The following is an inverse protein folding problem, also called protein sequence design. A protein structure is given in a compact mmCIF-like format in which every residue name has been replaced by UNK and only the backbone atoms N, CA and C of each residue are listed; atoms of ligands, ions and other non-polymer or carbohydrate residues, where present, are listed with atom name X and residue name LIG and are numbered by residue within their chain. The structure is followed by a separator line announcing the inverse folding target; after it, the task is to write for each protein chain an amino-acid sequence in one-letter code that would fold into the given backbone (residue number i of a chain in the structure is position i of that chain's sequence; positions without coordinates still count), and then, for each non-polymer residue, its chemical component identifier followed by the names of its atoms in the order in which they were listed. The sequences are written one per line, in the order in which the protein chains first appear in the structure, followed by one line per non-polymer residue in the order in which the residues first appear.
data_IF_746275346585
#
_entry.id   IF_746275346585
#
_cell.length_a   1.000
_cell.length_b   1.000
_cell.length_c   1.000
_cell.angle_alpha   90.00
_cell.angle_beta   90.00
_cell.angle_gamma   90.00
#
_symmetry.space_group_name_H-M   'P 1'
#
loop_
_entity.id
_entity.type
_entity.pdbx_description
1 polymer ?
#
# COMPACT_ATOMS: atom_id res chain seq x y z
N UNK A 1 -7.24 -35.62 32.16
CA UNK A 1 -6.48 -34.64 32.28
C UNK A 1 -5.39 -34.29 30.81
N UNK A 2 -6.58 -34.29 29.51
CA UNK A 2 -5.99 -33.74 28.45
C UNK A 2 -6.32 -32.97 27.58
N UNK A 3 -7.07 -31.73 28.35
CA UNK A 3 -7.42 -30.40 28.15
C UNK A 3 -6.13 -29.53 27.80
N UNK A 4 -5.73 -29.21 29.23
CA UNK A 4 -4.37 -28.32 28.98
C UNK A 4 -2.65 -28.61 27.95
N UNK A 5 -2.54 -29.24 27.68
CA UNK A 5 -1.74 -29.21 26.59
C UNK A 5 -2.27 -28.60 25.16
N UNK A 6 -3.59 -29.30 24.51
CA UNK A 6 -3.85 -28.20 23.41
C UNK A 6 -4.34 -26.81 23.77
N UNK A 7 -4.42 -26.25 25.20
CA UNK A 7 -4.85 -24.92 25.12
C UNK A 7 -3.41 -24.31 24.76
N UNK A 8 -2.08 -24.91 25.73
CA UNK A 8 -0.83 -23.91 25.68
C UNK A 8 0.08 -23.95 24.24
N UNK A 9 -0.22 -24.56 23.64
CA UNK A 9 -0.20 -25.01 22.15
C UNK A 9 -0.83 -23.85 21.19
N UNK A 10 -1.84 -23.69 21.55
CA UNK A 10 -2.76 -22.48 20.79
C UNK A 10 -2.41 -21.07 21.05
N UNK A 11 -2.05 -21.22 22.50
CA UNK A 11 -1.59 -19.95 22.88
C UNK A 11 -0.23 -19.54 22.66
N UNK A 12 0.85 -20.53 22.51
CA UNK A 12 2.50 -19.95 21.94
C UNK A 12 2.36 -20.13 20.02
N UNK A 13 1.46 -20.47 19.38
CA UNK A 13 1.01 -20.27 18.16
C UNK A 13 0.53 -18.65 17.93
N UNK A 14 -0.05 -18.31 18.78
CA UNK A 14 -0.49 -17.23 18.82
C UNK A 14 0.49 -15.63 19.47
N UNK A 15 0.92 -15.92 20.27
CA UNK A 15 1.88 -15.25 20.61
C UNK A 15 3.34 -15.20 19.72
N UNK A 16 3.46 -16.63 18.46
CA UNK A 16 4.46 -16.07 17.82
C UNK A 16 3.48 -15.44 16.68
N UNK A 17 2.81 -16.00 16.17
CA UNK A 17 1.95 -14.84 14.94
C UNK A 17 1.94 -13.38 15.08
N UNK A 18 1.59 -12.47 16.54
CA UNK A 18 1.85 -11.75 16.82
C UNK A 18 2.84 -10.96 17.11
N UNK A 19 3.79 -11.50 17.16
CA UNK A 19 5.97 -10.88 17.21
C UNK A 19 6.04 -11.28 16.11
N UNK A 20 5.44 -12.23 14.71
CA UNK A 20 5.95 -11.92 13.49
C UNK A 20 4.77 -10.79 13.08
N UNK A 21 3.77 -10.74 12.96
CA UNK A 21 3.17 -9.51 12.55
C UNK A 21 3.33 -8.38 13.15
N UNK A 22 4.35 -8.10 14.22
CA UNK A 22 4.70 -6.81 14.76
C UNK A 22 6.18 -6.43 13.82
N UNK A 23 6.88 -7.69 13.73
CA UNK A 23 8.18 -7.78 12.55
C UNK A 23 7.62 -7.11 11.45
N UNK A 24 6.93 -7.78 10.50
CA UNK A 24 6.30 -7.94 9.43
C UNK A 24 6.10 -6.05 9.02
N UNK A 25 5.03 -5.51 10.11
CA UNK A 25 4.60 -4.00 10.22
C UNK A 25 6.05 -3.53 10.43
N UNK A 26 6.87 -3.14 10.67
CA UNK A 26 7.92 -2.58 11.09
C UNK A 26 8.76 -2.30 10.07
N UNK A 27 8.81 -3.71 9.57
CA UNK A 27 10.12 -4.18 7.99
C UNK A 27 9.12 -3.55 7.23
N UNK A 28 7.75 -3.53 6.93
CA UNK A 28 6.77 -2.93 5.69
C UNK A 28 7.08 -1.26 6.57
N UNK A 29 7.09 -0.55 7.35
CA UNK A 29 7.36 0.89 7.29
C UNK A 29 8.86 0.98 7.01
N UNK A 30 9.85 0.73 7.15
CA UNK A 30 11.13 0.82 6.80
C UNK A 30 11.03 0.39 5.49
N UNK A 31 10.56 -0.40 4.38
CA UNK A 31 10.39 -0.18 2.94
C UNK A 31 9.77 0.79 2.52
N UNK A 32 8.51 1.32 3.06
CA UNK A 32 8.15 2.42 2.70
C UNK A 32 8.50 3.67 2.99
N UNK A 33 9.70 4.02 3.80
CA UNK A 33 10.37 5.45 4.20
C UNK A 33 11.52 4.99 3.08
N UNK A 34 12.35 3.98 2.65
CA UNK A 34 13.16 3.67 1.67
C UNK A 34 12.72 4.13 0.29
N UNK A 35 10.87 3.67 -0.14
CA UNK A 35 10.59 3.77 -1.40
C UNK A 35 10.26 5.42 -1.64
N UNK A 36 9.92 5.97 -0.49
CA UNK A 36 9.72 7.23 0.11
C UNK A 36 10.70 8.02 -0.72
N UNK A 37 12.07 7.96 -0.20
CA UNK A 37 13.73 9.00 -0.08
C UNK A 37 13.94 8.51 -2.01
N UNK A 38 13.80 7.23 -2.60
CA UNK A 38 13.92 7.15 -3.79
C UNK A 38 13.14 7.72 -4.69
N UNK A 39 11.87 7.95 -4.19
CA UNK A 39 11.16 8.75 -5.48
C UNK A 39 11.68 10.30 -5.44
N UNK A 40 11.84 10.56 -4.06
CA UNK A 40 12.46 12.01 -3.67
C UNK A 40 13.66 12.75 -4.50
N UNK A 41 14.76 11.18 -4.31
CA UNK A 41 16.02 11.09 -5.21
C UNK A 41 15.83 11.53 -6.36
N UNK A 42 14.56 10.31 -7.08
CA UNK A 42 14.30 10.69 -8.45
C UNK A 42 13.69 11.92 -9.17
N UNK A 43 13.26 12.87 -7.98
CA UNK A 43 12.89 14.52 -8.46
C UNK A 43 11.21 14.44 -7.74
N UNK A 44 10.36 12.98 -7.66
CA UNK A 44 9.23 13.62 -7.26
C UNK A 44 9.11 14.22 -5.88
N UNK A 45 7.60 15.13 -5.67
CA UNK A 45 7.52 15.37 -4.58
C UNK A 45 6.24 14.27 -4.07
N UNK A 46 6.60 13.80 -2.84
CA UNK A 46 5.76 12.53 -2.18
C UNK A 46 5.14 13.17 -0.62
N UNK A 47 3.82 12.72 -0.52
CA UNK A 47 3.32 12.45 0.25
C UNK A 47 2.01 11.37 1.17
N UNK A 48 2.28 11.43 1.91
CA UNK A 48 0.87 10.29 2.54
C UNK A 48 -0.17 10.72 2.09
N UNK A 49 -1.09 10.13 1.21
CA UNK A 49 -2.15 10.03 1.01
C UNK A 49 -3.25 9.42 1.99
N UNK A 50 -4.10 10.36 2.29
CA UNK A 50 -4.59 10.07 4.05
C UNK A 50 -6.34 10.55 3.21
N UNK A 51 -6.60 9.77 2.46
CA UNK A 51 -8.42 9.21 1.61
C UNK A 51 -8.44 8.56 1.56
N UNK A 52 -9.40 7.83 1.43
CA UNK A 52 -10.10 6.84 1.16
C UNK A 52 -11.38 7.02 0.10
N UNK A 53 -11.76 5.71 -0.42
CA UNK A 53 -13.01 5.71 -1.12
C UNK A 53 -14.46 5.40 -0.58
N UNK A 54 -15.09 6.12 -0.42
CA UNK A 54 -16.78 5.57 -0.52
C UNK A 54 -17.42 5.39 -1.54
N UNK A 55 -17.52 4.27 -1.80
CA UNK A 55 -17.98 3.26 -3.17
C UNK A 55 -19.78 3.47 -3.01
N UNK A 56 -20.42 3.74 -1.66
CA UNK A 56 -21.84 3.97 -1.73
C UNK A 56 -21.77 5.14 -2.53
N UNK A 57 -21.06 6.01 -2.31
CA UNK A 57 -21.14 7.92 -2.40
C UNK A 57 -20.65 8.08 -3.38
N UNK A 58 -19.70 7.20 -4.26
CA UNK A 58 -18.92 7.59 -5.45
C UNK A 58 -17.65 8.67 -5.09
N UNK A 59 -17.46 8.61 -3.72
CA UNK A 59 -16.45 9.99 -4.00
C UNK A 59 -14.77 9.46 -2.66
N UNK A 60 -14.68 10.21 -3.03
CA UNK A 60 -13.31 10.16 -1.74
C UNK A 60 -13.79 10.65 -0.71
N UNK A 61 -13.13 10.19 0.42
CA UNK A 61 -13.43 11.02 2.06
C UNK A 61 -12.22 10.65 2.75
N UNK A 62 -12.31 11.26 3.74
CA UNK A 62 -10.47 11.30 4.75
C UNK A 62 -10.80 10.03 5.38
N UNK A 63 -9.27 9.71 5.47
CA UNK A 63 -9.19 8.49 5.48
C UNK A 63 -9.85 8.18 7.55
N UNK A 64 -10.55 7.43 7.83
CA UNK A 64 -11.23 6.85 9.57
C UNK A 64 -10.29 7.14 10.43
N UNK A 65 -9.88 8.02 11.57
CA UNK A 65 -9.33 8.06 12.23
C UNK A 65 -9.44 6.50 13.77
N UNK A 66 -8.49 6.13 13.96
CA UNK A 66 -8.49 5.38 14.80
C UNK A 66 -7.71 5.24 16.20
N UNK A 67 -9.01 4.92 17.08
CA UNK A 67 -8.39 5.31 18.22
C UNK A 67 -7.40 4.45 19.06
N UNK A 68 -6.46 5.53 20.06
CA UNK A 68 -4.93 4.49 20.41
C UNK A 68 -5.62 4.37 21.26
N UNK A 69 -5.77 3.03 22.29
CA UNK A 69 -5.95 2.99 23.69
C UNK A 69 -5.01 3.66 24.65
N UNK A 70 -3.65 3.47 24.39
CA UNK A 70 -2.24 3.98 25.55
C UNK A 70 -2.39 5.38 25.29
N UNK A 71 -2.75 5.89 24.36
CA UNK A 71 -2.90 7.85 23.85
C UNK A 71 -4.18 8.21 24.55
N UNK A 72 -4.94 7.08 24.76
CA UNK A 72 -6.71 7.85 24.74
C UNK A 72 -6.95 8.87 23.67
N UNK A 73 -6.22 8.56 22.52
CA UNK A 73 -6.73 9.66 21.60
C UNK A 73 -6.77 9.00 19.92
N UNK A 74 -7.55 10.07 19.46
CA UNK A 74 -7.60 9.59 17.66
C UNK A 74 -6.00 10.04 17.11
N UNK A 75 -5.67 8.61 16.43
CA UNK A 75 -4.43 8.66 15.86
C UNK A 75 -5.24 9.06 14.38
N UNK A 76 -4.42 9.52 13.79
CA UNK A 76 -4.64 9.59 12.00
C UNK A 76 -4.99 8.03 10.96
N UNK A 77 -5.83 8.25 10.45
CA UNK A 77 -6.08 7.27 9.42
C UNK A 77 -5.11 6.61 8.58
N UNK A 78 -5.41 5.90 7.77
CA UNK A 78 -4.06 5.59 6.83
C UNK A 78 -5.17 5.33 5.61
N UNK A 79 -4.72 6.80 4.73
CA UNK A 79 -5.66 6.27 3.03
C UNK A 79 -4.56 5.37 2.18
N UNK A 80 -5.56 5.05 0.75
CA UNK A 80 -5.03 4.38 0.22
C UNK A 80 -5.12 5.46 -1.42
N UNK A 81 -3.65 5.09 -1.79
CA UNK A 81 -3.06 4.25 -1.94
C UNK A 81 -2.28 4.86 -0.94
N UNK A 82 -1.01 4.23 -0.92
CA UNK A 82 0.12 4.88 0.36
C UNK A 82 0.77 6.65 0.41
N UNK A 83 0.97 6.70 -0.78
CA UNK A 83 1.58 7.64 -1.39
C UNK A 83 0.83 8.56 -2.71
N UNK A 84 0.60 10.16 -2.87
CA UNK A 84 0.49 10.43 -4.11
C UNK A 84 1.80 11.54 -3.96
N UNK A 85 2.42 11.02 -5.39
CA UNK A 85 3.57 11.32 -5.49
C UNK A 85 3.27 12.42 -7.48
N UNK A 86 3.80 13.18 -6.93
CA UNK A 86 3.63 14.48 -8.32
C UNK A 86 4.96 15.27 -8.54
N UNK A 87 5.34 15.09 -10.18
CA UNK A 87 6.28 16.37 -10.74
C UNK A 87 5.71 16.95 -12.01
N UNK A 88 7.21 17.66 -12.01
CA UNK A 88 6.32 18.55 -13.65
C UNK A 88 7.00 17.50 -14.43
N UNK A 89 6.61 17.62 -16.06
CA UNK A 89 7.13 17.15 -16.94
C UNK A 89 7.40 17.98 -17.45
N UNK A 90 7.92 17.31 -18.95
CA UNK A 90 8.63 18.47 -20.06
C UNK A 90 8.13 19.65 -20.49
N UNK A 91 6.70 19.21 -20.84
CA UNK A 91 6.07 20.18 -21.02
C UNK A 91 5.46 21.39 -19.87
N UNK A 92 6.13 21.32 -18.77
CA UNK A 92 5.53 21.93 -17.74
C UNK A 92 4.47 21.85 -16.86
N UNK A 93 3.85 20.60 -17.16
CA UNK A 93 2.18 20.10 -16.60
C UNK A 93 2.87 19.39 -14.99
N UNK A 94 1.63 18.93 -14.27
CA UNK A 94 2.18 17.80 -13.44
C UNK A 94 1.85 16.59 -13.78
N UNK A 95 2.40 15.41 -13.36
CA UNK A 95 2.18 14.05 -13.45
C UNK A 95 1.26 14.06 -11.87
N UNK A 96 0.08 13.57 -11.53
CA UNK A 96 0.29 13.01 -10.52
C UNK A 96 -0.49 11.74 -10.32
N UNK A 97 0.56 10.70 -9.52
CA UNK A 97 0.51 9.22 -9.44
C UNK A 97 0.26 8.80 -8.22
N UNK A 98 -1.23 8.04 -8.08
CA UNK A 98 -0.62 6.65 -6.94
C UNK A 98 0.01 6.29 -6.78
N UNK A 99 0.52 5.86 -5.53
CA UNK A 99 1.72 5.27 -5.41
C UNK A 99 1.47 3.47 -4.03
N UNK A 100 1.31 2.31 -4.30
CA UNK A 100 0.91 1.46 -3.34
C UNK A 100 2.49 0.81 -2.74
N UNK A 101 2.70 0.30 -2.05
CA UNK A 101 3.87 -0.14 -1.26
C UNK A 101 3.86 -1.71 -0.92
N UNK A 102 4.23 -2.56 -1.56
CA UNK A 102 3.90 -3.94 -1.53
C UNK A 102 5.37 -4.59 -1.68
N UNK A 103 6.13 -5.19 -0.64
CA UNK A 103 7.38 -5.73 -0.71
C UNK A 103 7.37 -6.65 -1.41
N UNK A 104 6.34 -7.88 -1.32
CA UNK A 104 6.41 -8.36 -2.90
C UNK A 104 5.34 -8.67 -3.82
N UNK A 105 4.65 -6.81 -4.06
CA UNK A 105 4.55 -6.32 -5.14
C UNK A 105 2.61 -6.84 -5.11
N UNK A 106 2.42 -7.64 -4.72
CA UNK A 106 0.93 -8.40 -4.55
C UNK A 106 -0.12 -7.10 -3.78
N UNK A 107 -1.14 -7.21 -4.98
CA UNK A 107 -2.55 -6.37 -4.44
C UNK A 107 -3.49 -7.34 -3.87
N UNK A 108 -4.25 -7.45 -2.75
CA UNK A 108 -5.48 -8.00 -2.63
C UNK A 108 -6.61 -7.77 -3.88
N UNK A 109 -7.95 -8.23 -3.68
CA UNK A 109 -8.94 -7.94 -4.12
C UNK A 109 -9.67 -6.45 -4.06
N UNK A 110 -9.27 -5.98 -3.00
CA UNK A 110 -10.06 -4.90 -2.47
C UNK A 110 -9.19 -3.86 -2.82
N UNK A 111 -7.68 -3.76 -3.15
CA UNK A 111 -6.62 -3.11 -3.07
C UNK A 111 -6.87 -2.55 -4.61
N UNK A 112 -6.96 -3.89 -5.60
CA UNK A 112 -6.99 -4.11 -7.01
C UNK A 112 -8.44 -2.80 -7.22
N UNK A 113 -9.44 -2.89 -6.56
CA UNK A 113 -10.68 -2.62 -6.75
C UNK A 113 -10.45 -1.31 -6.23
N UNK A 114 -9.83 -0.43 -5.75
CA UNK A 114 -9.72 1.20 -4.97
C UNK A 114 -8.77 1.26 -6.22
N UNK A 115 -7.88 0.54 -6.57
CA UNK A 115 -6.60 0.90 -7.76
C UNK A 115 -7.68 1.64 -8.66
N UNK A 116 -8.22 0.11 -9.46
CA UNK A 116 -8.86 0.65 -10.88
C UNK A 116 -9.99 2.01 -10.50
N UNK A 117 -10.63 1.77 -9.46
CA UNK A 117 -12.04 3.02 -9.25
C UNK A 117 -11.16 4.64 -9.27
N UNK A 118 -9.99 4.65 -8.48
CA UNK A 118 -9.12 5.89 -8.44
C UNK A 118 -8.53 6.20 -9.98
N UNK A 119 -8.28 5.44 -10.93
CA UNK A 119 -7.61 5.36 -12.36
C UNK A 119 -9.04 5.75 -13.31
N UNK A 120 -9.93 5.07 -12.99
CA UNK A 120 -11.18 5.63 -13.91
C UNK A 120 -12.04 6.66 -13.52
N UNK A 121 -11.85 7.39 -12.02
CA UNK A 121 -12.89 8.43 -11.85
C UNK A 121 -11.49 9.88 -11.99
N UNK A 122 -10.04 8.88 -12.78
CA UNK A 122 -9.00 9.86 -12.98
C UNK A 122 -8.71 10.94 -11.63
N UNK A 123 -8.56 10.43 -10.76
CA UNK A 123 -7.95 10.97 -9.63
C UNK A 123 -6.26 10.66 -9.48
N UNK A 124 -5.72 10.06 -10.47
CA UNK A 124 -4.08 9.52 -10.63
C UNK A 124 -4.17 9.29 -11.93
N UNK A 125 -3.24 9.79 -12.43
CA UNK A 125 -3.09 9.58 -14.48
C UNK A 125 -2.94 8.01 -14.85
N UNK A 126 -2.03 7.47 -13.43
CA UNK A 126 -1.89 6.25 -12.94
C UNK A 126 -1.20 5.60 -11.59
N UNK A 127 -1.57 4.34 -11.36
CA UNK A 127 -1.06 4.35 -9.75
C UNK A 127 0.11 2.99 -9.84
N UNK A 128 1.35 3.11 -9.58
CA UNK A 128 2.72 2.42 -9.36
C UNK A 128 2.40 1.52 -8.34
N UNK A 129 3.05 0.27 -8.51
CA UNK A 129 3.10 -0.51 -7.35
C UNK A 129 4.84 -1.06 -7.09
N UNK A 130 5.55 -0.13 -5.33
CA UNK A 130 6.81 -0.30 -5.23
C UNK A 130 6.73 -1.62 -4.84
N UNK A 131 7.84 -2.58 -5.35
CA UNK A 131 8.16 -4.18 -5.13
C UNK A 131 9.80 -3.99 -4.53
N UNK A 132 9.71 -4.59 -3.61
CA UNK A 132 11.10 -4.76 -3.24
C UNK A 132 11.60 -6.24 -4.23
N UNK A 133 12.91 -5.62 -4.77
CA UNK A 133 13.73 -6.50 -5.68
C UNK A 133 14.92 -6.48 -4.67
N UNK A 134 15.45 -8.03 -4.64
CA UNK A 134 17.13 -8.27 -3.81
C UNK A 134 17.72 -8.20 -4.63
N UNK A 135 18.96 -7.50 -4.97
CA UNK A 135 20.76 -8.05 -5.32
C UNK A 135 21.19 -7.98 -4.47
N UNK A 136 21.40 -9.65 -4.71
CA UNK A 136 22.39 -9.72 -3.43
C UNK A 136 21.52 -9.43 -1.71
N UNK A 137 22.43 -8.96 -1.73
CA UNK A 137 21.96 -8.30 -0.19
C UNK A 137 21.56 -6.99 -0.34
N UNK A 138 21.82 -6.18 -1.39
CA UNK A 138 20.85 -4.93 -1.42
C UNK A 138 19.60 -5.21 -2.08
N UNK A 139 18.96 -4.02 -1.45
CA UNK A 139 17.44 -3.99 -1.65
C UNK A 139 17.37 -3.28 -2.43
N UNK A 140 16.79 -3.09 -3.88
CA UNK A 140 16.49 -2.53 -5.22
C UNK A 140 14.77 -2.74 -5.00
N UNK A 141 14.30 -1.03 -5.71
CA UNK A 141 13.04 -0.98 -5.64
C UNK A 141 12.84 -1.55 -7.21
N UNK A 142 11.31 -2.05 -7.43
CA UNK A 142 10.95 -2.30 -8.95
C UNK A 142 9.44 -1.25 -8.87
N UNK A 143 9.31 -0.66 -9.56
CA UNK A 143 8.20 0.02 -9.65
C UNK A 143 7.19 -0.45 -10.86
N UNK A 144 6.13 -1.35 -10.70
CA UNK A 144 4.88 -2.21 -11.76
C UNK A 144 4.08 -1.03 -12.03
N UNK A 145 3.57 -0.66 -13.02
CA UNK A 145 2.46 -0.03 -13.40
C UNK A 145 1.43 -1.10 -13.37
N UNK A 146 0.14 -0.49 -12.03
CA UNK A 146 -1.17 -1.31 -12.27
C UNK A 146 -1.32 -2.05 -13.09
N UNK A 147 -1.81 -1.15 -14.18
CA UNK A 147 -2.60 -1.53 -15.11
C UNK A 147 -2.09 -2.48 -16.36
N UNK A 148 -0.64 -1.93 -16.60
CA UNK A 148 0.20 -2.96 -17.09
C UNK A 148 -0.14 -4.94 -16.81
N UNK A 149 0.19 -4.69 -14.79
CA UNK A 149 -0.29 -5.80 -14.54
C UNK A 149 -0.83 -6.23 -14.24
N UNK A 150 -2.11 -6.14 -14.21
CA UNK A 150 -3.36 -6.08 -13.82
C UNK A 150 -4.74 -6.39 -15.19
N UNK A 151 -4.37 -5.11 -15.99
CA UNK A 151 -4.81 -4.54 -16.85
C UNK A 151 -5.13 -6.07 -18.22
N UNK A 152 -3.93 -5.75 -18.26
CA UNK A 152 -3.62 -6.97 -19.48
C UNK A 152 -3.58 -8.47 -19.29
N UNK A 153 -4.42 -8.81 -18.38
CA UNK A 153 -5.30 -10.42 -18.47
C UNK A 153 -6.80 -9.87 -18.69
N UNK A 154 -7.53 -8.43 -18.44
CA UNK A 154 -8.90 -8.65 -18.32
C UNK A 154 -9.13 -9.17 -20.37
N UNK A 155 -8.38 -8.31 -20.90
CA UNK A 155 -8.42 -8.38 -22.40
C UNK A 155 -8.55 -10.19 -23.03
N UNK A 156 -7.56 -10.54 -22.68
CA UNK A 156 -7.83 -12.32 -22.89
C UNK A 156 -8.64 -13.20 -22.65
N UNK A 157 -9.77 -12.46 -21.98
CA UNK A 157 -10.69 -13.79 -21.46
C UNK A 157 -12.15 -13.77 -22.27
N UNK A 158 -11.69 -12.92 -23.21
CA UNK A 158 -13.05 -12.01 -24.13
C UNK A 158 -12.78 -12.12 -25.59
N UNK A 159 -12.22 -13.35 -26.03
CA UNK A 159 -12.18 -13.69 -27.38
C UNK A 159 -12.17 -15.19 -27.46
#
# INVERSE_FOLDING_TARGET
MVAKKGVDIKKQTKSAHSSQGKKNRAAGRRFEAKVRENLEEMGWIVNKWMNNIDYEKNKIVPAKRKYNPFLKALSIGTGFPDFVCFKKDETGRYEVIGLEVKSNGYLDQSEKGMCLWLIENKIFSRILIAKKNMKGRKIEIEYIDFSEKYNSKQQNTEQ
#
